data_IF_357417981434
#
_entry.id   IF_357417981434
#
_cell.length_a   1.000
_cell.length_b   1.000
_cell.length_c   1.000
_cell.angle_alpha   90.00
_cell.angle_beta   90.00
_cell.angle_gamma   90.00
#
_symmetry.space_group_name_H-M   'P 1'
#
loop_
_entity.id
_entity.type
_entity.pdbx_description
1 polymer ?
#
# COMPACT_ATOMS: atom_id res chain seq x y z
N UNK A 1 -5.32 -17.28 20.31
CA UNK A 1 -3.99 -16.78 20.07
C UNK A 1 -3.71 -17.57 18.97
N UNK A 2 -3.74 -17.44 17.41
CA UNK A 2 -2.33 -18.24 17.17
C UNK A 2 -1.09 -17.75 16.95
N UNK A 3 0.36 -18.35 17.42
CA UNK A 3 1.10 -18.19 17.40
C UNK A 3 1.84 -17.28 16.26
N UNK A 4 2.60 -16.40 16.48
CA UNK A 4 3.74 -16.01 15.03
C UNK A 4 4.00 -16.88 14.54
N UNK A 5 3.81 -16.75 12.65
CA UNK A 5 4.10 -17.53 12.20
C UNK A 5 5.76 -17.69 11.95
N UNK A 6 6.56 -19.43 11.60
CA UNK A 6 7.98 -19.29 11.82
C UNK A 6 8.42 -18.72 10.66
N UNK A 7 9.53 -18.30 10.41
CA UNK A 7 10.52 -17.84 9.23
C UNK A 7 10.02 -19.08 8.00
N UNK A 8 10.02 -20.41 7.81
CA UNK A 8 9.86 -20.88 7.36
C UNK A 8 8.14 -21.23 6.89
N UNK A 9 7.18 -20.99 7.69
CA UNK A 9 5.96 -20.70 7.38
C UNK A 9 5.33 -19.46 6.39
N UNK A 10 5.89 -18.36 6.98
CA UNK A 10 6.08 -16.95 6.24
C UNK A 10 6.78 -17.43 4.45
N UNK A 11 7.63 -17.81 4.18
CA UNK A 11 8.26 -18.33 3.32
C UNK A 11 7.28 -19.13 2.20
N UNK A 12 6.56 -20.15 2.73
CA UNK A 12 5.68 -20.92 2.02
C UNK A 12 4.67 -20.53 1.77
N UNK A 13 4.32 -19.68 2.66
CA UNK A 13 3.04 -18.95 2.16
C UNK A 13 3.29 -17.83 1.31
N UNK A 14 4.32 -17.06 0.96
CA UNK A 14 4.85 -16.35 0.20
C UNK A 14 4.88 -17.07 -1.22
N UNK A 15 5.25 -17.94 -0.96
CA UNK A 15 5.42 -19.07 -2.40
C UNK A 15 4.18 -19.46 -2.72
N UNK A 16 3.35 -19.47 -2.21
CA UNK A 16 2.07 -19.97 -2.65
C UNK A 16 0.91 -18.93 -2.96
N UNK A 17 1.51 -17.27 -2.17
CA UNK A 17 0.35 -15.95 -2.68
C UNK A 17 1.49 -15.65 -3.86
N UNK A 18 2.50 -16.14 -4.14
CA UNK A 18 3.40 -15.23 -5.34
C UNK A 18 3.24 -16.29 -6.50
N UNK A 19 2.28 -17.38 -6.30
CA UNK A 19 2.12 -18.39 -7.57
C UNK A 19 0.46 -17.90 -7.84
N UNK A 20 -0.17 -17.23 -6.96
CA UNK A 20 -1.91 -16.62 -6.90
C UNK A 20 -2.28 -15.23 -7.30
N UNK A 21 -1.06 -14.48 -6.97
CA UNK A 21 -0.79 -12.88 -7.37
C UNK A 21 0.01 -12.98 -9.07
N UNK A 22 0.27 -13.75 -9.66
CA UNK A 22 0.43 -13.61 -11.12
C UNK A 22 0.10 -12.36 -11.64
N UNK A 23 -0.22 -12.03 -12.38
CA UNK A 23 -0.61 -11.33 -12.69
C UNK A 23 -1.00 -11.33 -14.19
N UNK A 24 -2.30 -11.34 -14.43
CA UNK A 24 -2.49 -11.47 -15.96
C UNK A 24 -2.29 -10.43 -16.61
N UNK A 25 -2.20 -10.31 -17.59
CA UNK A 25 -1.49 -9.08 -18.55
C UNK A 25 -2.12 -7.89 -18.51
N UNK A 26 -3.38 -8.11 -18.45
CA UNK A 26 -4.04 -6.48 -18.14
C UNK A 26 -3.97 -5.92 -17.07
N UNK A 27 -3.90 -7.07 -15.87
CA UNK A 27 -3.55 -6.43 -14.50
C UNK A 27 -2.08 -5.24 -14.80
N UNK A 28 -1.39 -6.19 -14.81
CA UNK A 28 0.58 -6.57 -14.98
C UNK A 28 0.49 -4.35 -15.66
N UNK A 29 -0.69 -4.49 -17.09
CA UNK A 29 -0.39 -3.40 -18.34
C UNK A 29 -0.92 -2.35 -17.05
N UNK A 30 -1.70 -2.30 -16.66
CA UNK A 30 -2.31 -1.56 -15.57
C UNK A 30 -1.73 -0.85 -14.55
N UNK A 31 -1.34 -1.70 -14.16
CA UNK A 31 -0.20 -1.38 -13.21
C UNK A 31 1.07 -0.80 -13.09
N UNK A 32 1.24 -1.00 -14.23
CA UNK A 32 2.80 -0.41 -15.20
C UNK A 32 2.17 1.06 -15.99
N UNK A 33 1.13 1.26 -16.04
CA UNK A 33 0.87 2.41 -16.83
C UNK A 33 0.35 3.13 -15.33
N UNK A 34 0.02 2.87 -14.00
CA UNK A 34 -0.06 3.81 -12.73
C UNK A 34 1.14 4.02 -12.00
N UNK A 35 2.18 2.89 -12.20
CA UNK A 35 3.32 3.35 -11.76
C UNK A 35 4.41 4.42 -12.66
N UNK A 36 4.23 4.54 -13.77
CA UNK A 36 4.91 5.25 -14.95
C UNK A 36 4.28 6.75 -14.33
N UNK A 37 2.84 7.07 -14.36
CA UNK A 37 2.12 7.86 -14.09
C UNK A 37 2.55 8.36 -12.71
N UNK A 38 2.59 7.53 -12.33
CA UNK A 38 3.02 8.30 -10.15
C UNK A 38 4.75 8.54 -10.57
N UNK A 39 5.14 8.76 -11.62
CA UNK A 39 6.70 8.38 -11.59
C UNK A 39 7.32 7.53 -11.09
N UNK A 40 6.79 6.68 -10.61
CA UNK A 40 7.48 5.44 -9.48
C UNK A 40 8.41 4.42 -10.36
N UNK A 41 8.31 4.57 -11.68
CA UNK A 41 9.53 3.94 -12.49
C UNK A 41 10.88 4.46 -12.66
N UNK A 42 11.04 5.27 -12.56
CA UNK A 42 12.23 5.97 -12.58
C UNK A 42 13.33 6.39 -11.08
N UNK A 43 12.42 6.00 -10.21
CA UNK A 43 13.17 5.97 -8.68
C UNK A 43 13.31 4.82 -7.76
N UNK A 44 13.74 5.00 -7.03
CA UNK A 44 13.26 3.94 -5.36
C UNK A 44 12.76 4.19 -4.82
N UNK A 45 11.56 3.70 -4.47
CA UNK A 45 10.30 4.39 -3.61
C UNK A 45 10.00 2.72 -2.69
N UNK A 46 9.67 3.44 -1.48
CA UNK A 46 8.51 3.09 -0.47
C UNK A 46 7.71 2.74 -0.99
N UNK A 47 6.81 1.39 -0.27
CA UNK A 47 5.38 1.59 -0.19
C UNK A 47 5.12 1.23 1.99
N UNK A 48 3.85 2.27 1.20
CA UNK A 48 3.05 1.93 2.74
C UNK A 48 1.06 1.88 2.71
N UNK A 49 0.86 0.91 3.82
CA UNK A 49 -0.20 0.75 3.45
C UNK A 49 -1.00 1.11 4.64
N UNK A 50 -1.98 1.97 4.50
CA UNK A 50 -2.71 2.29 5.64
C UNK A 50 -4.35 2.01 5.86
N UNK A 51 -4.80 1.65 6.61
CA UNK A 51 -6.51 0.65 6.62
C UNK A 51 -7.15 1.79 7.57
N UNK A 52 -8.21 2.59 7.56
CA UNK A 52 -8.69 3.60 8.24
C UNK A 52 -10.37 3.36 8.38
N UNK A 53 -10.80 3.31 7.33
CA UNK A 53 -12.50 3.50 7.22
C UNK A 53 -13.66 2.61 7.89
N UNK A 54 -13.46 1.09 8.17
CA UNK A 54 -13.97 0.13 8.82
C UNK A 54 -12.95 -0.70 9.65
N UNK A 55 -11.89 -0.31 10.09
CA UNK A 55 -11.36 -0.57 11.22
C UNK A 55 -10.44 -0.47 12.13
N UNK A 56 -10.73 1.40 12.54
CA UNK A 56 -10.69 2.54 13.05
C UNK A 56 -11.19 1.95 14.74
N UNK A 57 -12.88 1.44 14.47
CA UNK A 57 -13.49 1.12 15.73
C UNK A 57 -13.05 0.05 16.42
N UNK A 58 -12.02 -0.76 15.52
CA UNK A 58 -12.13 -2.59 16.59
C UNK A 58 -10.76 -2.64 16.69
N UNK A 59 -9.92 -2.21 15.91
CA UNK A 59 -8.51 -2.83 16.63
C UNK A 59 -7.43 -1.87 15.99
N UNK A 60 -7.36 -0.88 15.74
CA UNK A 60 -5.91 0.24 16.27
C UNK A 60 -6.72 1.71 16.02
N UNK A 61 -5.59 2.10 16.81
CA UNK A 61 -5.35 3.92 16.74
C UNK A 61 -4.61 4.23 15.42
N UNK A 62 -4.72 4.71 14.70
CA UNK A 62 -3.30 5.00 14.00
C UNK A 62 -2.99 6.52 13.64
N UNK A 63 -1.58 6.43 14.11
CA UNK A 63 -0.53 8.04 14.51
C UNK A 63 0.19 7.85 13.04
N UNK A 64 -0.44 9.19 12.53
CA UNK A 64 0.19 9.90 11.39
C UNK A 64 1.85 9.51 12.18
N UNK A 65 1.44 10.59 13.21
CA UNK A 65 3.51 11.22 13.38
C UNK A 65 4.17 9.97 13.83
N UNK A 66 3.69 8.94 14.86
CA UNK A 66 4.88 7.51 14.76
C UNK A 66 4.74 7.12 13.28
N UNK A 67 3.45 7.04 12.55
CA UNK A 67 3.94 6.59 10.81
C UNK A 67 4.94 6.82 10.53
N UNK A 68 5.10 8.12 10.18
CA UNK A 68 5.99 8.75 9.48
C UNK A 68 7.84 8.48 10.53
N UNK A 69 7.92 9.01 11.64
CA UNK A 69 8.90 8.23 12.76
C UNK A 69 9.37 7.26 12.00
N UNK A 70 9.06 6.03 12.25
CA UNK A 70 9.04 4.77 11.85
C UNK A 70 9.55 4.78 10.09
N UNK A 71 8.84 5.49 9.49
CA UNK A 71 9.00 5.46 8.11
C UNK A 71 10.39 6.14 7.86
N UNK A 72 11.08 6.69 8.48
CA UNK A 72 12.40 7.73 8.15
C UNK A 72 13.03 7.04 8.99
N UNK A 73 13.02 6.72 10.26
CA UNK A 73 14.20 5.42 10.92
C UNK A 73 14.43 4.28 10.05
N UNK A 74 13.34 3.87 9.38
CA UNK A 74 13.94 2.82 8.49
C UNK A 74 14.32 3.10 7.32
N UNK A 75 13.82 4.02 6.87
CA UNK A 75 14.50 4.38 5.03
C UNK A 75 15.64 5.75 5.41
N UNK A 76 15.98 6.27 6.41
CA UNK A 76 16.76 7.35 6.70
C UNK A 76 18.62 7.09 5.13
N UNK A 77 18.84 5.68 5.53
CA UNK A 77 19.83 5.67 4.75
C UNK A 77 19.73 5.14 3.43
N UNK A 78 18.38 4.73 3.12
CA UNK A 78 18.31 4.86 1.48
C UNK A 78 17.80 6.16 1.11
N UNK A 79 18.19 5.93 -0.32
CA UNK A 79 18.13 7.06 -1.43
C UNK A 79 16.62 7.33 -1.48
N UNK A 80 15.41 6.77 -0.91
CA UNK A 80 14.08 6.96 -0.84
C UNK A 80 13.62 8.54 -1.01
N UNK A 81 13.15 9.14 -1.30
CA UNK A 81 12.51 10.38 -1.41
C UNK A 81 10.81 9.62 -1.38
N UNK A 82 10.90 8.71 -2.67
CA UNK A 82 9.23 8.72 -2.82
C UNK A 82 8.73 7.68 -2.05
N UNK A 83 7.01 8.11 -1.62
CA UNK A 83 6.83 7.14 -0.87
C UNK A 83 5.22 6.82 -1.61
N UNK A 84 4.93 5.51 -1.84
CA UNK A 84 3.44 5.43 -2.57
C UNK A 84 2.73 4.85 -1.44
N UNK A 85 1.50 5.57 -1.69
CA UNK A 85 0.83 5.58 0.15
C UNK A 85 -0.74 4.35 -0.41
N UNK A 86 -1.02 3.32 -0.56
CA UNK A 86 -2.06 2.77 -0.52
C UNK A 86 -3.19 3.03 0.60
N UNK A 87 -3.84 3.46 0.79
CA UNK A 87 -4.75 3.98 1.69
C UNK A 87 -6.27 3.49 1.08
N UNK A 88 -7.60 3.39 2.33
CA UNK A 88 -8.78 3.77 1.48
C UNK A 88 -9.18 4.79 2.37
N UNK A 89 -8.43 5.87 2.27
CA UNK A 89 -9.21 7.20 3.24
C UNK A 89 -8.30 8.45 2.41
N UNK A 90 -8.88 9.59 1.86
CA UNK A 90 -7.91 10.92 1.49
C UNK A 90 -7.68 11.81 2.79
N UNK A 91 -8.03 11.57 4.18
CA UNK A 91 -7.66 12.02 4.96
C UNK A 91 -6.08 11.78 5.85
N UNK A 92 -5.87 10.76 5.64
CA UNK A 92 -4.32 10.43 6.05
C UNK A 92 -3.37 11.23 4.55
N UNK A 93 -3.35 10.87 3.53
CA UNK A 93 -2.71 11.63 2.55
C UNK A 93 -2.68 12.90 2.99
N UNK A 94 -4.00 13.60 3.22
CA UNK A 94 -4.09 15.19 3.13
C UNK A 94 -3.09 15.77 4.75
N UNK A 95 -3.25 15.09 6.08
CA UNK A 95 -1.97 14.77 7.08
C UNK A 95 -0.87 14.63 6.58
N UNK A 96 -0.39 13.72 5.50
CA UNK A 96 0.86 13.47 5.07
C UNK A 96 1.60 14.31 4.40
N UNK A 97 0.55 15.06 3.81
CA UNK A 97 0.93 16.25 3.20
C UNK A 97 1.16 17.57 3.69
N UNK A 98 0.71 18.02 5.12
CA UNK A 98 0.88 18.72 6.33
C UNK A 98 2.56 18.74 6.81
N UNK A 99 2.55 16.98 7.37
CA UNK A 99 3.49 16.89 7.82
C UNK A 99 4.82 17.06 7.18
N UNK A 100 5.99 18.17 7.41
CA UNK A 100 6.94 18.69 7.38
C UNK A 100 8.03 17.31 7.15
N UNK A 101 7.94 16.58 6.10
CA UNK A 101 8.83 15.29 5.85
C UNK A 101 9.61 15.08 5.10
N UNK A 102 10.65 14.31 4.09
CA UNK A 102 11.51 14.76 3.54
C UNK A 102 10.94 13.75 2.28
N UNK A 103 9.71 13.10 2.28
CA UNK A 103 9.27 12.13 1.61
C UNK A 103 8.24 12.91 0.60
N UNK A 104 8.22 12.78 -0.83
CA UNK A 104 7.09 12.90 -1.66
C UNK A 104 5.90 11.95 -1.47
N UNK A 105 4.60 12.14 -0.80
CA UNK A 105 3.86 11.07 -1.00
C UNK A 105 3.25 10.83 -2.16
N UNK A 106 2.98 9.86 -2.96
CA UNK A 106 2.28 9.80 -4.14
C UNK A 106 1.08 8.33 -3.92
N UNK A 107 0.19 8.96 -4.89
CA UNK A 107 -1.27 7.93 -4.49
C UNK A 107 -1.96 7.72 -5.49
N UNK A 108 -2.41 6.92 -6.05
CA UNK A 108 -3.20 6.41 -7.11
C UNK A 108 -4.48 6.84 -7.47
N UNK A 109 -5.55 7.37 -6.28
CA UNK A 109 -6.55 8.09 -6.32
C UNK A 109 -6.64 10.00 -6.57
N UNK A 110 -5.50 10.18 -6.85
CA UNK A 110 -5.35 11.67 -7.04
C UNK A 110 -5.67 11.96 -8.29
N UNK A 111 -5.94 11.03 -9.35
CA UNK A 111 -6.89 11.06 -10.53
C UNK A 111 -8.28 11.19 -10.74
N UNK A 112 -8.89 11.48 -9.78
CA UNK A 112 -10.68 11.89 -9.68
C UNK A 112 -10.97 13.47 -9.58
N UNK A 113 -10.79 13.99 -10.79
CA UNK A 113 -10.99 15.51 -11.16
C UNK A 113 -12.70 15.67 -10.74
N UNK A 114 -13.42 14.41 -10.95
CA UNK A 114 -15.42 14.70 -10.42
C UNK A 114 -15.35 13.92 -9.11
N UNK A 115 -14.19 13.38 -7.83
CA UNK A 115 -14.66 13.29 -6.60
C UNK A 115 -14.34 14.78 -6.09
N UNK A 116 -14.62 15.48 -6.15
CA UNK A 116 -15.04 16.81 -4.92
C UNK A 116 -15.62 16.12 -3.57
N UNK A 117 -16.46 14.89 -4.15
CA UNK A 117 -16.34 14.07 -2.85
C UNK A 117 -15.76 13.00 -2.33
N UNK A 118 -15.41 13.39 -1.10
CA UNK A 118 -14.68 12.17 -0.55
C UNK A 118 -15.07 10.77 -0.46
N UNK A 119 -14.16 9.82 -1.33
CA UNK A 119 -15.35 8.70 -1.46
C UNK A 119 -14.33 7.34 -0.67
N UNK A 120 -15.30 7.60 0.86
CA UNK A 120 -15.48 6.75 1.81
C UNK A 120 -16.31 5.79 0.18
N UNK A 121 -15.43 4.93 -0.41
CA UNK A 121 -16.03 3.83 -1.56
C UNK A 121 -17.42 3.63 -0.97
N UNK A 122 -18.67 3.55 -1.32
CA UNK A 122 -19.79 2.79 -1.37
C UNK A 122 -18.98 1.32 -1.18
N UNK A 123 -19.96 0.46 -0.77
CA UNK A 123 -19.82 -0.94 -0.37
C UNK A 123 -19.92 -1.97 -2.01
N UNK A 124 -21.04 -1.00 -2.48
CA UNK A 124 -21.29 -1.93 -3.80
C UNK A 124 -19.81 -1.23 -5.23
N UNK A 125 -19.46 -0.20 -4.93
CA UNK A 125 -18.42 0.26 -5.58
C UNK A 125 -16.71 -0.37 -5.08
N UNK A 126 -16.91 -1.07 -3.80
CA UNK A 126 -15.75 -1.58 -3.42
C UNK A 126 -15.72 -3.04 -3.92
N UNK A 127 -17.14 -3.43 -3.95
CA UNK A 127 -16.96 -5.33 -4.79
C UNK A 127 -17.14 -4.69 -6.45
N UNK A 128 -16.74 -3.92 -7.22
CA UNK A 128 -16.65 -3.69 -8.91
C UNK A 128 -15.50 -4.89 -9.40
N UNK A 129 -15.63 -5.21 -10.19
CA UNK A 129 -14.08 -5.74 -10.89
C UNK A 129 -13.35 -4.49 -11.31
N UNK A 130 -13.84 -3.27 -11.73
CA UNK A 130 -12.65 -2.06 -11.52
C UNK A 130 -11.80 -1.91 -10.26
N UNK A 131 -12.80 -2.21 -9.14
CA UNK A 131 -12.24 -1.66 -7.55
C UNK A 131 -10.89 -2.93 -7.51
N UNK A 132 -11.24 -4.29 -8.27
CA UNK A 132 -10.55 -4.99 -7.67
C UNK A 132 -9.48 -5.17 -8.57
N UNK A 133 -9.40 -4.21 -9.91
CA UNK A 133 -7.99 -4.29 -10.62
C UNK A 133 -7.16 -3.36 -10.24
N UNK A 134 -7.94 -2.47 -9.67
CA UNK A 134 -7.16 -1.26 -8.82
C UNK A 134 -6.26 -0.76 -8.14
N UNK A 135 -6.89 -1.96 -7.25
CA UNK A 135 -6.24 -3.13 -5.71
C UNK A 135 -5.46 -3.77 -5.98
N UNK A 136 -5.50 -4.64 -6.90
CA UNK A 136 -4.57 -5.34 -7.30
C UNK A 136 -3.22 -4.97 -8.21
N UNK A 137 -3.36 -3.84 -8.69
CA UNK A 137 -2.51 -3.06 -9.26
C UNK A 137 -1.52 -2.18 -8.14
N UNK A 138 -2.09 -1.41 -7.22
CA UNK A 138 -1.68 -0.95 -6.22
C UNK A 138 -0.88 -2.30 -5.33
N UNK A 139 -1.33 -3.43 -5.02
CA UNK A 139 -0.32 -4.55 -4.55
C UNK A 139 0.57 -4.88 -5.49
N UNK A 140 0.72 -4.83 -6.96
CA UNK A 140 1.90 -5.26 -7.88
C UNK A 140 2.72 -4.25 -7.35
N UNK A 141 2.45 -2.28 -7.85
CA UNK A 141 2.97 -1.59 -7.31
C UNK A 141 4.07 -1.68 -6.13
N UNK A 142 3.27 -1.86 -4.81
CA UNK A 142 4.10 -1.90 -3.71
C UNK A 142 4.82 -3.52 -3.66
N UNK A 143 4.38 -4.24 -4.03
CA UNK A 143 5.20 -4.95 -4.05
C UNK A 143 6.68 -5.03 -4.90
N UNK A 144 6.98 -4.03 -5.40
CA UNK A 144 8.03 -3.63 -6.46
C UNK A 144 9.22 -2.30 -5.48
N UNK A 145 8.03 -2.48 -4.50
CA UNK A 145 9.18 -0.98 -3.62
C UNK A 145 10.50 -1.55 -2.99
N UNK A 146 11.21 -0.91 -2.70
CA UNK A 146 12.47 -1.25 -1.95
C UNK A 146 12.26 -1.59 -0.64
N UNK A 147 11.07 -1.27 0.20
CA UNK A 147 10.28 -1.14 1.26
C UNK A 147 9.57 -1.30 1.40
N UNK A 148 8.72 -1.77 2.16
CA UNK A 148 7.21 -1.98 2.42
C UNK A 148 7.23 -1.93 4.35
N UNK A 149 6.03 -0.53 4.12
CA UNK A 149 5.70 -0.64 5.86
C UNK A 149 4.23 -0.42 6.06
N UNK A 150 3.51 -1.58 6.92
CA UNK A 150 1.98 -1.82 6.51
C UNK A 150 1.57 -2.31 8.30
N UNK A 151 0.53 -2.75 8.12
CA UNK A 151 -0.27 -3.21 9.64
C UNK A 151 -0.62 -4.98 9.62
N UNK A 152 0.41 -5.52 10.30
CA UNK A 152 -0.05 -7.13 10.17
C UNK A 152 -1.72 -7.37 10.79
N UNK A 153 -2.42 -6.07 10.92
CA UNK A 153 -4.23 -6.53 11.40
C UNK A 153 -4.67 -6.21 9.95
N UNK A 154 -4.00 -5.41 9.10
CA UNK A 154 -4.89 -5.84 7.72
C UNK A 154 -4.87 -6.64 7.00
N UNK A 155 -5.43 -7.60 6.19
CA UNK A 155 -4.93 -8.93 5.58
C UNK A 155 -4.80 -8.37 4.38
N UNK A 156 -4.82 -7.17 3.51
CA UNK A 156 -3.82 -6.58 2.68
C UNK A 156 -2.27 -5.79 3.01
N UNK A 157 -2.47 -5.88 4.77
CA UNK A 157 -0.70 -5.90 4.84
C UNK A 157 -0.11 -6.71 5.11
N UNK A 158 -0.54 -8.06 6.17
CA UNK A 158 -0.22 -9.60 5.85
C UNK A 158 0.03 -10.00 4.52
N UNK A 159 -0.72 -10.06 3.45
CA UNK A 159 -0.33 -10.55 1.94
C UNK A 159 0.47 -9.34 1.36
N UNK A 160 0.67 -8.57 1.69
CA UNK A 160 1.85 -7.32 0.96
C UNK A 160 2.93 -8.01 1.96
N UNK A 161 3.77 -7.87 3.30
CA UNK A 161 4.27 -8.33 4.09
C UNK A 161 4.75 -10.23 3.51
N UNK A 162 3.81 -10.97 3.45
CA UNK A 162 4.20 -12.17 2.77
C UNK A 162 5.18 -12.35 1.59
N UNK A 163 4.71 -11.24 0.61
CA UNK A 163 4.68 -10.95 -1.10
C UNK A 163 6.26 -10.55 -1.05
N UNK A 164 6.44 -9.36 0.06
CA UNK A 164 7.90 -8.62 0.11
C UNK A 164 8.86 -9.46 0.73
N UNK A 165 8.30 -10.67 1.70
CA UNK A 165 9.35 -11.65 2.64
C UNK A 165 9.71 -12.97 1.67
N UNK A 166 9.35 -12.88 0.10
CA UNK A 166 9.25 -14.09 -0.02
C UNK A 166 10.35 -13.58 -1.72
N UNK A 167 11.09 -13.18 -1.82
CA UNK A 167 12.03 -12.13 -2.41
C UNK A 167 13.26 -11.92 -2.18
#
# INVERSE_FOLDING_TARGET
KNPPLTGPEVAHNAHILAYMFRPVAPIHEYAQRVKRWLGLDKVKYAAVHIRMTDKKFFEYTFNTKQFVELLVTNVANSAIRTVFVMTDTITVLKELMVLQTPFDFVWQNEMRPEAGITPTLQKSERSSVRHSVEWLADIIIASEAAFFLGSCNSHVGRVMISLVAGR
#
